data_IF_904138560673
#
_entry.id   IF_904138560673
#
_cell.length_a   1.000
_cell.length_b   1.000
_cell.length_c   1.000
_cell.angle_alpha   90.00
_cell.angle_beta   90.00
_cell.angle_gamma   90.00
#
_symmetry.space_group_name_H-M   'P 1'
#
loop_
_entity.id
_entity.type
_entity.pdbx_description
1 polymer ?
#
# COMPACT_ATOMS: atom_id res chain seq x y z
N UNK A 1 1.74 27.12 -7.24
CA UNK A 1 1.94 26.31 -6.17
C UNK A 1 1.74 24.38 -6.76
N UNK A 2 2.82 23.62 -6.37
CA UNK A 2 3.08 22.46 -7.18
C UNK A 2 2.09 21.85 -6.05
N UNK A 3 2.20 20.91 -6.62
CA UNK A 3 2.05 19.27 -5.42
C UNK A 3 1.93 18.32 -6.11
N UNK A 4 2.95 17.56 -4.89
CA UNK A 4 3.85 16.94 -5.28
C UNK A 4 2.81 15.04 -4.41
N UNK A 5 2.60 14.49 -5.06
CA UNK A 5 1.58 13.17 -4.65
C UNK A 5 2.95 11.71 -4.57
N UNK A 6 3.25 11.27 -3.56
CA UNK A 6 4.13 10.01 -3.50
C UNK A 6 2.79 8.79 -3.90
N UNK A 7 2.71 8.28 -4.79
CA UNK A 7 1.93 6.73 -5.15
C UNK A 7 2.48 5.38 -5.16
N UNK A 8 2.32 4.70 -3.98
CA UNK A 8 2.77 3.36 -3.55
C UNK A 8 1.91 1.98 -4.32
N UNK A 9 0.51 2.61 -4.36
CA UNK A 9 -0.67 1.56 -4.91
C UNK A 9 -1.89 2.13 -5.62
N UNK A 10 -2.94 1.55 -5.81
CA UNK A 10 -3.97 1.89 -6.15
C UNK A 10 -4.26 3.00 -5.43
N UNK A 11 -4.85 2.16 -3.67
CA UNK A 11 -5.46 3.20 -3.27
C UNK A 11 -5.06 4.73 -3.28
N UNK A 12 -3.61 4.85 -2.79
CA UNK A 12 -2.88 6.09 -2.77
C UNK A 12 -3.32 6.92 -4.01
N UNK A 13 -3.48 6.01 -5.01
CA UNK A 13 -3.30 6.93 -6.56
C UNK A 13 -5.13 7.27 -6.65
N UNK A 14 -5.97 6.40 -5.72
CA UNK A 14 -7.30 6.96 -6.21
C UNK A 14 -7.53 8.05 -5.07
N UNK A 15 -6.97 7.84 -3.84
CA UNK A 15 -6.89 8.72 -2.74
C UNK A 15 -6.49 10.23 -3.44
N UNK A 16 -5.30 9.83 -3.80
CA UNK A 16 -4.87 11.19 -4.54
C UNK A 16 -5.99 11.84 -5.59
N UNK A 17 -6.71 11.78 -6.60
CA UNK A 17 -7.72 11.82 -7.36
C UNK A 17 -8.90 12.52 -6.18
N UNK A 18 -9.13 11.73 -5.70
CA UNK A 18 -10.50 12.36 -4.66
C UNK A 18 -9.60 13.88 -3.70
N UNK A 19 -8.71 13.96 -3.40
CA UNK A 19 -8.00 14.51 -2.86
C UNK A 19 -8.03 15.81 -3.88
N UNK A 20 -7.64 15.95 -5.41
CA UNK A 20 -7.83 17.29 -6.40
C UNK A 20 -9.08 17.47 -6.38
N UNK A 21 -9.79 16.42 -6.46
CA UNK A 21 -11.30 16.86 -6.54
C UNK A 21 -12.33 17.64 -5.64
N UNK A 22 -11.90 17.02 -4.26
CA UNK A 22 -12.39 17.75 -3.07
C UNK A 22 -11.75 19.34 -2.82
N UNK A 23 -10.11 19.60 -2.99
CA UNK A 23 -9.48 20.57 -2.91
C UNK A 23 -8.78 21.69 -4.02
N UNK A 24 -9.88 21.12 -5.17
CA UNK A 24 -9.82 21.62 -6.27
C UNK A 24 -8.04 22.43 -6.67
N UNK A 25 -7.41 21.23 -7.33
CA UNK A 25 -6.86 21.32 -7.11
C UNK A 25 -6.52 20.60 -8.99
N UNK A 26 -5.89 21.54 -9.78
CA UNK A 26 -5.35 21.30 -11.25
C UNK A 26 -4.20 20.44 -11.55
N UNK A 27 -4.64 18.89 -12.54
CA UNK A 27 -3.72 17.95 -12.75
C UNK A 27 -2.70 18.43 -12.86
N UNK A 28 -2.41 19.88 -14.21
CA UNK A 28 -0.89 20.50 -14.42
C UNK A 28 -0.32 20.93 -13.27
N UNK A 29 -0.87 21.28 -12.18
CA UNK A 29 0.19 21.57 -10.95
C UNK A 29 0.54 20.30 -10.09
N UNK A 30 0.06 18.89 -10.09
CA UNK A 30 0.61 17.81 -10.10
C UNK A 30 2.22 17.88 -10.33
N UNK A 31 3.08 17.09 -9.72
CA UNK A 31 4.25 15.98 -9.25
C UNK A 31 3.70 14.16 -8.99
N UNK A 32 3.46 13.77 -9.99
CA UNK A 32 3.31 12.40 -9.26
C UNK A 32 5.01 11.31 -9.10
N UNK A 33 5.12 10.85 -8.12
CA UNK A 33 5.94 10.01 -8.05
C UNK A 33 5.51 8.55 -7.90
N UNK A 34 5.82 7.83 -8.39
CA UNK A 34 5.24 6.47 -8.52
C UNK A 34 6.63 5.92 -7.66
N UNK A 35 6.32 4.64 -6.95
CA UNK A 35 7.15 4.26 -5.86
C UNK A 35 6.54 2.21 -5.88
N UNK A 36 7.13 1.07 -5.63
CA UNK A 36 7.06 -0.24 -5.77
C UNK A 36 6.84 -0.43 -6.57
N UNK A 37 7.42 -0.16 -8.16
CA UNK A 37 6.80 -0.45 -9.40
C UNK A 37 5.46 -0.53 -9.59
N UNK A 38 4.86 0.29 -9.01
CA UNK A 38 3.26 0.80 -9.16
C UNK A 38 2.98 1.94 -10.30
N UNK A 39 1.95 1.21 -11.17
CA UNK A 39 1.65 2.02 -12.52
C UNK A 39 0.22 2.53 -12.23
N UNK A 40 0.64 3.51 -13.21
CA UNK A 40 -0.97 3.95 -13.14
C UNK A 40 -2.16 3.53 -14.14
N UNK A 41 -3.28 3.84 -14.38
CA UNK A 41 -3.90 2.63 -15.38
C UNK A 41 -3.67 3.97 -16.14
N UNK A 42 -3.34 3.45 -17.70
CA UNK A 42 -3.21 3.95 -18.85
C UNK A 42 -3.73 5.15 -19.50
N UNK A 43 -5.61 5.55 -18.74
CA UNK A 43 -6.39 6.34 -19.27
C UNK A 43 -5.91 7.66 -18.81
N UNK A 44 -5.04 7.32 -17.44
CA UNK A 44 -4.33 9.04 -16.53
C UNK A 44 -3.28 9.22 -17.27
N UNK A 45 -2.47 8.83 -18.15
CA UNK A 45 -1.13 8.96 -18.59
C UNK A 45 -1.08 10.26 -19.07
N UNK A 46 -1.91 10.57 -19.80
CA UNK A 46 -2.22 11.82 -20.71
C UNK A 46 -2.35 13.33 -19.87
N UNK A 47 -3.36 12.51 -18.57
CA UNK A 47 -3.97 13.91 -17.78
C UNK A 47 -2.92 14.35 -16.81
N UNK A 48 -1.58 13.85 -16.50
CA UNK A 48 -0.73 13.39 -15.74
C UNK A 48 0.49 14.05 -16.31
N UNK A 49 0.85 14.96 -16.85
CA UNK A 49 2.19 15.11 -17.44
C UNK A 49 3.51 15.39 -17.05
N UNK A 50 3.62 15.79 -15.27
CA UNK A 50 4.55 15.55 -14.47
C UNK A 50 4.69 14.51 -13.78
N UNK A 51 5.52 12.96 -13.86
CA UNK A 51 5.59 11.74 -13.33
C UNK A 51 7.15 11.83 -13.11
N UNK A 52 7.54 10.77 -12.10
CA UNK A 52 8.73 10.30 -11.63
C UNK A 52 8.68 9.04 -11.87
N UNK A 53 8.78 8.05 -12.36
CA UNK A 53 9.22 6.89 -11.98
C UNK A 53 10.76 6.30 -11.85
N UNK A 54 10.49 5.78 -10.82
CA UNK A 54 12.05 5.21 -10.20
C UNK A 54 12.79 3.87 -10.80
N UNK A 55 13.23 4.06 -11.80
CA UNK A 55 13.99 2.84 -11.43
C UNK A 55 15.28 2.80 -10.67
N UNK A 56 15.68 4.06 -9.95
CA UNK A 56 16.20 4.42 -8.39
C UNK A 56 15.78 3.21 -7.31
N UNK A 57 16.76 2.85 -7.03
CA UNK A 57 16.38 1.85 -5.88
C UNK A 57 17.20 2.72 -4.65
N UNK A 58 15.92 3.98 -4.47
CA UNK A 58 16.86 5.17 -3.18
C UNK A 58 16.64 4.66 -2.12
N UNK A 59 16.37 2.95 -2.14
CA UNK A 59 16.41 2.24 -0.76
C UNK A 59 17.31 2.23 -0.25
N UNK A 60 17.85 3.08 0.79
CA UNK A 60 19.18 3.29 1.33
C UNK A 60 19.28 2.11 2.31
N UNK A 61 19.71 0.69 1.36
CA UNK A 61 19.75 -0.49 2.46
C UNK A 61 20.48 -0.86 3.36
N UNK A 62 19.76 -0.01 4.80
CA UNK A 62 20.42 0.57 5.58
C UNK A 62 21.35 -0.68 6.40
N UNK A 63 21.18 -1.94 6.08
CA UNK A 63 22.51 -2.66 6.66
C UNK A 63 23.58 -2.88 5.93
N UNK A 64 23.81 -2.49 4.65
CA UNK A 64 24.72 -2.97 3.79
C UNK A 64 25.58 -1.66 3.21
N UNK A 65 25.40 -0.26 3.22
CA UNK A 65 25.87 1.23 3.31
C UNK A 65 27.14 1.24 3.39
N UNK A 66 27.70 0.64 4.32
CA UNK A 66 29.07 0.17 4.91
C UNK A 66 30.04 -0.11 3.84
N UNK A 67 29.59 -1.06 3.11
CA UNK A 67 30.44 -1.33 2.43
C UNK A 67 31.31 -0.36 0.86
N UNK A 68 31.80 0.26 1.44
CA UNK A 68 32.76 1.44 0.38
C UNK A 68 32.23 2.17 -0.22
N UNK A 69 32.58 1.16 -1.92
CA UNK A 69 31.73 1.39 -3.04
C UNK A 69 30.41 1.58 -2.84
N UNK A 70 29.73 1.18 -2.23
CA UNK A 70 27.92 0.84 -1.89
C UNK A 70 27.45 2.64 -1.61
N UNK A 71 28.51 3.33 -0.79
CA UNK A 71 27.67 4.31 0.23
C UNK A 71 28.32 5.31 -0.92
N UNK A 72 28.95 5.68 -1.92
CA UNK A 72 28.99 6.53 -3.52
C UNK A 72 28.09 5.80 -3.87
N UNK A 73 27.55 4.64 -4.48
CA UNK A 73 26.79 4.46 -5.48
C UNK A 73 25.10 5.17 -4.73
N UNK A 74 25.42 4.81 -3.66
CA UNK A 74 23.89 5.20 -2.50
C UNK A 74 23.61 6.89 -2.91
N UNK A 75 24.63 7.25 -2.53
CA UNK A 75 24.90 8.69 -2.23
C UNK A 75 24.43 9.39 -4.16
N UNK A 76 25.19 8.81 -5.14
CA UNK A 76 25.02 9.27 -6.06
C UNK A 76 23.48 8.94 -6.91
N UNK A 77 23.10 8.37 -6.53
CA UNK A 77 21.59 7.72 -6.51
C UNK A 77 20.70 9.24 -6.00
N UNK A 78 21.11 8.78 -4.38
CA UNK A 78 20.12 9.93 -3.99
C UNK A 78 20.52 10.78 -4.43
N UNK A 79 21.53 11.79 -4.68
CA UNK A 79 21.84 13.21 -5.35
C UNK A 79 21.11 13.32 -6.82
N UNK A 80 21.19 12.11 -7.81
CA UNK A 80 20.51 12.21 -9.00
C UNK A 80 18.59 12.26 -8.82
N UNK A 81 18.22 11.27 -7.56
CA UNK A 81 17.21 12.14 -7.17
C UNK A 81 16.09 13.30 -6.91
N UNK A 82 17.07 13.53 -6.18
CA UNK A 82 16.66 15.07 -5.67
C UNK A 82 16.82 16.13 -6.83
N UNK A 83 17.87 15.54 -7.49
CA UNK A 83 17.50 16.48 -9.04
C UNK A 83 17.01 16.72 -9.77
N UNK A 84 15.93 15.04 -10.28
CA UNK A 84 15.02 14.50 -10.53
C UNK A 84 13.95 15.70 -10.32
N UNK A 85 13.34 15.61 -8.84
CA UNK A 85 12.44 15.82 -8.03
C UNK A 85 12.59 17.69 -8.38
N UNK A 86 13.80 18.49 -8.37
CA UNK A 86 14.31 19.64 -8.61
C UNK A 86 14.21 20.16 -10.23
N UNK A 87 14.07 19.20 -11.19
CA UNK A 87 13.37 19.56 -12.58
C UNK A 87 12.57 19.58 -12.68
N UNK A 88 11.20 18.84 -11.66
CA UNK A 88 9.80 18.22 -12.38
C UNK A 88 9.18 19.89 -11.36
N UNK A 89 9.89 20.01 -10.41
CA UNK A 89 9.19 21.04 -9.17
C UNK A 89 9.91 22.68 -9.92
N UNK A 90 10.97 22.92 -10.72
CA UNK A 90 11.00 24.23 -11.71
C UNK A 90 11.38 24.86 -10.28
N UNK A 91 11.79 25.16 -8.79
CA UNK A 91 11.87 25.68 -7.95
C UNK A 91 10.81 25.93 -7.40
N UNK A 92 9.73 25.78 -8.01
CA UNK A 92 8.41 26.37 -7.43
C UNK A 92 8.23 25.91 -6.04
N UNK A 93 7.60 26.07 -5.25
CA UNK A 93 6.96 26.12 -3.95
C UNK A 93 5.72 24.72 -4.15
N UNK A 94 5.82 23.88 -2.82
CA UNK A 94 5.06 23.13 -3.12
C UNK A 94 4.79 22.49 -1.48
N UNK A 95 3.66 21.36 -1.69
CA UNK A 95 3.24 20.42 -0.57
C UNK A 95 3.13 19.35 -0.86
N UNK A 96 3.34 18.60 -0.03
CA UNK A 96 3.66 16.81 -0.44
C UNK A 96 2.55 15.92 0.16
N UNK A 97 2.58 14.72 -0.30
CA UNK A 97 1.30 13.84 -0.07
C UNK A 97 2.08 12.80 0.08
N UNK A 98 2.27 12.12 1.07
CA UNK A 98 2.64 11.36 1.28
C UNK A 98 2.05 10.06 1.85
N UNK A 99 2.32 8.70 1.78
CA UNK A 99 1.73 7.86 2.61
C UNK A 99 2.20 7.45 3.55
N UNK A 100 3.63 7.81 4.10
CA UNK A 100 4.30 7.29 5.20
C UNK A 100 5.60 8.45 5.57
N UNK A 101 5.68 8.85 6.00
CA UNK A 101 7.08 9.49 6.66
C UNK A 101 8.33 9.05 7.38
N UNK A 102 8.33 7.95 7.30
CA UNK A 102 9.45 6.47 7.97
C UNK A 102 10.34 6.51 6.46
N UNK A 103 9.90 6.77 5.72
CA UNK A 103 10.64 6.37 4.52
C UNK A 103 11.47 7.20 4.14
N UNK A 104 12.56 6.75 3.38
CA UNK A 104 14.08 8.06 3.39
C UNK A 104 13.82 9.03 1.95
N UNK A 105 13.10 8.12 1.00
CA UNK A 105 12.28 9.29 0.09
C UNK A 105 11.64 10.37 0.15
N UNK A 106 10.37 10.13 1.10
CA UNK A 106 9.74 10.80 1.95
C UNK A 106 10.52 11.88 2.56
N UNK A 107 11.27 11.38 3.63
CA UNK A 107 12.42 12.61 4.10
C UNK A 107 13.00 13.65 3.19
N UNK A 108 13.76 12.78 2.21
CA UNK A 108 14.21 13.79 1.15
C UNK A 108 13.60 15.10 0.48
N UNK A 109 12.09 14.43 0.22
CA UNK A 109 11.07 15.37 -0.11
C UNK A 109 10.53 16.55 0.59
N UNK A 110 9.93 15.96 2.02
CA UNK A 110 9.75 16.88 2.73
C UNK A 110 10.32 18.17 3.72
N UNK A 111 11.89 17.51 3.69
CA UNK A 111 13.18 18.68 4.09
C UNK A 111 13.72 19.34 2.88
N UNK A 112 12.92 19.59 1.97
CA UNK A 112 13.41 20.82 0.89
C UNK A 112 12.72 21.56 1.27
N UNK A 113 13.48 23.06 1.02
CA UNK A 113 13.18 24.20 1.44
C UNK A 113 12.14 24.94 1.04
N UNK A 114 11.81 24.43 -0.35
CA UNK A 114 10.87 24.90 -1.27
C UNK A 114 9.45 23.73 -0.82
N UNK A 115 9.47 22.73 -0.10
CA UNK A 115 8.59 22.16 0.68
C UNK A 115 7.68 22.58 1.88
N UNK A 116 6.61 23.74 1.51
CA UNK A 116 5.84 24.70 2.41
C UNK A 116 5.19 23.83 3.50
N UNK A 117 4.76 22.40 3.32
CA UNK A 117 3.99 21.53 4.21
C UNK A 117 4.02 20.19 3.29
N UNK A 118 3.35 19.06 4.20
CA UNK A 118 2.85 17.68 3.74
C UNK A 118 1.86 17.44 4.57
N UNK A 119 0.76 16.67 4.12
CA UNK A 119 -0.21 15.54 4.07
C UNK A 119 0.21 14.21 4.45
N UNK A 120 0.05 13.76 5.39
CA UNK A 120 -0.07 11.70 5.19
C UNK A 120 -1.21 11.95 4.81
N UNK A 121 -1.06 10.62 3.64
CA UNK A 121 -2.50 10.24 2.96
C UNK A 121 -2.77 8.66 3.34
N UNK A 122 -3.87 8.05 3.42
CA UNK A 122 -4.19 6.68 3.86
C UNK A 122 -3.11 5.90 3.18
N UNK A 123 -2.99 4.78 3.49
CA UNK A 123 -1.87 3.69 3.01
C UNK A 123 -2.55 2.46 3.50
N UNK A 124 -3.76 2.15 3.20
CA UNK A 124 -4.37 0.82 3.41
C UNK A 124 -4.43 0.54 5.52
N UNK A 125 -4.38 -0.78 5.69
CA UNK A 125 -4.39 -1.20 7.34
C UNK A 125 -3.32 -0.43 7.79
N UNK A 126 -2.21 0.03 7.23
CA UNK A 126 -1.04 0.41 7.98
C UNK A 126 -1.26 2.01 8.48
N UNK A 127 -2.87 2.62 8.08
CA UNK A 127 -3.08 3.98 8.59
C UNK A 127 -4.19 3.89 9.75
N UNK A 128 -4.50 2.58 10.03
CA UNK A 128 -5.37 2.34 11.15
C UNK A 128 -5.14 1.60 12.55
N UNK A 129 -3.95 1.93 12.60
CA UNK A 129 -2.86 1.56 13.96
C UNK A 129 -2.80 2.36 14.91
N UNK A 130 -3.38 1.56 15.95
CA UNK A 130 -3.26 2.48 17.22
C UNK A 130 -1.89 2.92 17.91
N UNK A 131 -0.83 3.09 17.25
CA UNK A 131 0.25 3.31 17.98
C UNK A 131 0.96 3.74 16.49
N UNK A 132 1.57 4.66 16.51
CA UNK A 132 3.01 4.69 15.62
C UNK A 132 4.67 4.21 15.80
N UNK A 133 4.24 3.49 14.31
CA UNK A 133 5.55 2.27 14.38
C UNK A 133 6.62 3.62 13.87
N UNK A 134 7.88 3.04 14.27
CA UNK A 134 8.50 3.97 14.30
C UNK A 134 10.20 2.87 13.52
N UNK A 135 10.80 3.13 12.32
CA UNK A 135 11.57 1.77 11.56
C UNK A 135 13.01 1.43 12.39
N UNK A 136 12.93 2.26 13.05
CA UNK A 136 14.50 2.25 14.17
C UNK A 136 14.31 3.22 15.53
N UNK A 137 14.34 2.57 16.32
CA UNK A 137 14.39 2.93 17.65
C UNK A 137 15.59 2.91 18.47
N UNK A 138 15.73 3.64 19.74
CA UNK A 138 16.98 3.27 21.08
C UNK A 138 18.22 3.60 20.10
N UNK A 139 19.32 3.07 20.53
CA UNK A 139 20.68 3.83 20.16
C UNK A 139 21.27 2.97 18.60
N UNK A 140 20.48 1.86 18.59
CA UNK A 140 20.78 1.99 16.82
C UNK A 140 20.24 2.95 15.81
N UNK A 141 18.75 3.56 16.43
CA UNK A 141 18.63 4.52 15.38
C UNK A 141 19.72 6.14 15.59
N UNK A 142 20.36 6.45 16.80
CA UNK A 142 21.17 7.11 16.72
C UNK A 142 22.41 6.89 16.27
N UNK A 143 22.98 5.58 16.36
CA UNK A 143 24.36 5.39 15.46
C UNK A 143 23.84 5.44 14.12
N UNK A 144 22.74 4.81 13.65
CA UNK A 144 22.46 4.94 12.28
C UNK A 144 22.47 6.18 12.07
N UNK A 145 21.75 7.40 12.29
CA UNK A 145 21.97 9.13 11.96
C UNK A 145 23.08 9.40 11.98
N UNK A 146 24.13 8.82 13.20
CA UNK A 146 25.42 9.32 13.29
C UNK A 146 26.24 8.97 11.78
N UNK A 147 26.24 7.82 11.58
CA UNK A 147 27.10 7.23 10.45
C UNK A 147 26.72 7.31 9.03
N UNK A 148 25.36 7.53 8.77
CA UNK A 148 24.68 7.92 7.43
C UNK A 148 24.51 9.81 7.17
N UNK A 149 24.14 10.24 8.07
CA UNK A 149 24.17 11.95 8.07
C UNK A 149 25.10 12.39 6.74
N UNK A 150 26.91 12.14 7.32
CA UNK A 150 27.21 12.48 5.71
C UNK A 150 27.02 11.69 4.24
N UNK A 151 26.68 10.85 4.21
CA UNK A 151 25.65 10.51 3.26
C UNK A 151 24.58 11.25 2.35
N UNK A 152 23.44 11.62 3.34
CA UNK A 152 22.81 13.02 2.92
C UNK A 152 22.46 13.17 4.20
N UNK A 153 22.59 14.79 4.47
CA UNK A 153 21.78 15.41 6.13
C UNK A 153 20.37 15.40 5.78
N UNK A 154 19.33 15.91 5.04
CA UNK A 154 18.19 15.95 5.06
C UNK A 154 17.20 15.21 5.03
N UNK A 155 17.59 13.35 5.01
CA UNK A 155 17.38 12.21 4.98
C UNK A 155 16.84 12.03 6.60
N UNK A 156 18.00 12.54 7.72
CA UNK A 156 18.10 12.40 8.61
C UNK A 156 17.40 13.36 9.94
N UNK A 157 16.79 14.35 8.91
CA UNK A 157 15.52 15.89 9.59
C UNK A 157 14.91 15.13 10.00
N UNK A 158 13.97 13.90 9.69
CA UNK A 158 12.67 13.06 9.95
C UNK A 158 12.74 12.22 11.65
N UNK A 159 12.48 12.36 12.66
CA UNK A 159 12.77 11.32 13.96
C UNK A 159 12.16 10.19 13.08
N UNK A 160 11.96 9.38 11.79
CA UNK A 160 11.75 8.06 11.65
C UNK A 160 10.43 7.56 11.93
N UNK A 161 9.19 8.36 12.12
CA UNK A 161 8.00 7.55 12.82
C UNK A 161 7.05 7.72 11.51
N UNK A 162 6.25 6.38 11.12
CA UNK A 162 4.93 6.68 10.09
C UNK A 162 4.07 8.00 10.13
N UNK A 163 3.91 8.35 11.12
CA UNK A 163 3.57 10.05 11.15
C UNK A 163 4.42 10.83 11.66
N UNK A 164 5.14 11.77 11.01
CA UNK A 164 5.94 12.90 12.18
C UNK A 164 5.28 13.97 12.01
N UNK A 165 4.02 13.84 13.20
CA UNK A 165 3.03 15.02 13.38
C UNK A 165 4.11 16.23 13.95
N UNK A 166 4.97 16.06 15.11
CA UNK A 166 5.68 16.85 15.35
C UNK A 166 6.29 18.34 14.64
N UNK A 167 6.45 17.73 13.00
CA UNK A 167 7.41 18.51 12.16
C UNK A 167 6.74 19.50 12.04
N UNK A 168 7.38 20.80 11.85
CA UNK A 168 6.58 22.02 11.53
C UNK A 168 6.07 22.10 9.99
N UNK A 169 6.08 21.37 9.54
CA UNK A 169 5.60 21.34 8.38
C UNK A 169 4.29 20.08 8.06
N UNK A 170 4.28 19.50 9.03
CA UNK A 170 3.02 18.63 9.16
C UNK A 170 1.42 19.64 9.10
N UNK A 171 0.56 19.56 8.00
CA UNK A 171 -0.25 19.85 8.15
C UNK A 171 -1.62 19.07 8.56
N UNK A 172 -1.12 17.58 8.47
CA UNK A 172 -2.23 16.66 9.01
C UNK A 172 -2.47 15.84 8.45
N UNK A 173 -3.17 15.32 8.08
CA UNK A 173 -3.66 13.42 7.30
C UNK A 173 -4.82 13.49 6.54
N UNK A 174 -4.92 13.04 5.16
CA UNK A 174 -5.99 12.91 4.67
C UNK A 174 -6.65 11.22 3.93
N UNK A 175 -7.60 10.67 4.72
CA UNK A 175 -7.96 9.59 4.44
C UNK A 175 -9.91 9.52 4.19
N UNK A 176 -9.93 8.16 3.41
CA UNK A 176 -11.28 7.92 3.43
C UNK A 176 -12.33 7.74 4.11
N UNK A 177 -11.77 7.32 5.57
CA UNK A 177 -12.69 7.26 6.50
C UNK A 177 -12.08 8.21 8.07
N UNK A 178 -13.03 8.55 8.84
CA UNK A 178 -12.93 8.97 10.10
C UNK A 178 -12.12 8.14 11.29
N UNK A 179 -12.44 6.37 11.34
CA UNK A 179 -11.35 5.79 11.77
C UNK A 179 -9.73 5.51 11.65
N UNK A 180 -9.48 6.22 9.75
CA UNK A 180 -8.35 6.34 10.00
C UNK A 180 -7.27 6.97 11.03
N UNK A 181 -6.17 7.26 10.84
CA UNK A 181 -5.11 8.27 11.65
C UNK A 181 -5.39 7.87 13.72
N UNK A 182 -5.94 6.94 14.19
CA UNK A 182 -6.49 7.35 15.27
C UNK A 182 -6.02 7.65 15.89
N UNK A 183 -4.42 8.43 16.12
CA UNK A 183 -3.87 9.25 17.01
C UNK A 183 -3.92 10.67 16.27
N UNK A 184 -3.90 10.79 15.32
CA UNK A 184 -4.47 12.32 14.43
C UNK A 184 -5.94 12.66 13.95
N UNK A 185 -6.79 12.37 15.23
CA UNK A 185 -7.95 12.81 14.86
C UNK A 185 -8.11 14.42 14.90
N UNK A 186 -7.69 15.19 15.73
CA UNK A 186 -7.59 16.80 15.97
C UNK A 186 -7.29 17.07 14.04
N UNK A 187 -5.79 16.42 13.60
CA UNK A 187 -5.71 16.87 12.10
C UNK A 187 -6.13 16.17 11.34
N UNK A 188 -7.27 15.36 10.76
CA UNK A 188 -8.01 14.23 10.26
C UNK A 188 -8.69 15.05 9.33
N UNK A 189 -8.43 14.79 7.96
CA UNK A 189 -9.80 15.48 7.14
C UNK A 189 -10.07 14.38 6.54
N UNK A 190 -11.24 13.96 6.01
CA UNK A 190 -12.26 12.68 5.53
C UNK A 190 -12.43 13.61 4.31
N UNK A 191 -11.99 13.09 2.88
CA UNK A 191 -12.15 13.20 1.81
C UNK A 191 -12.99 12.15 1.21
N UNK A 192 -13.72 11.30 1.75
CA UNK A 192 -14.63 10.19 1.21
C UNK A 192 -13.93 9.25 0.53
N UNK A 193 -14.40 8.05 0.14
CA UNK A 193 -14.62 6.69 -0.65
C UNK A 193 -13.82 6.98 -1.30
N UNK A 194 -12.57 6.59 -2.04
CA UNK A 194 -11.86 7.15 -3.69
C UNK A 194 -11.97 6.08 -4.57
N UNK A 195 -12.73 5.06 -4.49
CA UNK A 195 -12.96 3.88 -5.18
C UNK A 195 -14.39 4.25 -6.14
N UNK A 196 -13.98 4.26 -7.66
CA UNK A 196 -15.42 4.49 -8.44
C UNK A 196 -15.79 2.44 -8.60
N UNK A 197 -16.80 2.93 -8.72
CA UNK A 197 -17.75 1.41 -9.10
C UNK A 197 -17.22 0.92 -10.36
N UNK A 198 -16.28 -0.05 -10.76
CA UNK A 198 -16.33 -0.84 -12.31
C UNK A 198 -16.46 -2.57 -12.01
N UNK A 199 -17.79 -2.68 -12.59
CA UNK A 199 -18.01 -4.11 -12.51
C UNK A 199 -17.37 -5.02 -13.09
N UNK A 200 -17.37 -6.05 -13.03
CA UNK A 200 -16.76 -7.83 -13.56
C UNK A 200 -16.88 -7.26 -14.90
N UNK A 201 -16.39 -8.11 -16.16
CA UNK A 201 -16.79 -8.34 -17.03
C UNK A 201 -17.75 -9.53 -17.01
N UNK A 202 -18.20 -10.46 -16.49
CA UNK A 202 -18.81 -11.72 -16.17
C UNK A 202 -19.41 -12.01 -14.82
N UNK A 203 -20.26 -12.46 -14.36
CA UNK A 203 -20.81 -12.33 -13.03
C UNK A 203 -20.22 -13.35 -11.82
N UNK A 204 -19.86 -12.39 -11.04
CA UNK A 204 -19.31 -12.73 -9.85
C UNK A 204 -20.19 -12.92 -9.08
N UNK A 205 -19.84 -13.98 -7.63
CA UNK A 205 -20.57 -13.75 -6.42
C UNK A 205 -20.00 -14.03 -5.15
N UNK A 206 -18.63 -14.32 -5.57
CA UNK A 206 -17.75 -14.45 -4.52
C UNK A 206 -16.09 -14.39 -5.30
N UNK A 207 -15.52 -13.88 -4.33
CA UNK A 207 -14.09 -13.13 -4.71
C UNK A 207 -13.30 -13.67 -3.42
N UNK A 208 -12.32 -14.74 -3.45
CA UNK A 208 -11.42 -15.03 -2.71
C UNK A 208 -9.89 -14.36 -2.97
N UNK A 209 -9.25 -13.79 -2.32
CA UNK A 209 -7.62 -13.44 -2.40
C UNK A 209 -7.01 -13.81 -1.85
N UNK A 210 -6.10 -14.46 -2.55
CA UNK A 210 -4.81 -15.59 -2.71
C UNK A 210 -3.50 -14.31 -2.02
N UNK A 211 -3.68 -13.96 -0.28
CA UNK A 211 -2.62 -13.78 0.33
C UNK A 211 -1.48 -14.07 -0.42
N UNK A 212 0.03 -12.90 0.03
CA UNK A 212 1.11 -13.74 0.05
C UNK A 212 1.75 -14.87 0.68
N UNK A 213 0.68 -15.70 1.78
CA UNK A 213 1.46 -16.45 2.59
C UNK A 213 2.42 -16.85 2.80
N UNK A 214 3.28 -17.39 1.81
CA UNK A 214 4.42 -17.92 1.24
C UNK A 214 5.77 -17.05 2.16
N UNK A 215 5.06 -16.30 2.72
CA UNK A 215 6.21 -14.78 3.33
C UNK A 215 6.31 -15.49 5.21
N UNK A 216 5.03 -16.89 5.58
CA UNK A 216 5.37 -16.61 6.67
C UNK A 216 4.84 -18.35 7.46
N UNK A 217 4.00 -19.12 6.27
CA UNK A 217 3.48 -20.50 6.27
C UNK A 217 4.43 -20.93 5.01
N UNK A 218 4.75 -22.46 4.83
CA UNK A 218 5.51 -23.32 4.46
C UNK A 218 4.31 -23.82 3.21
N UNK A 219 4.66 -24.74 2.24
CA UNK A 219 3.89 -24.76 0.89
C UNK A 219 2.90 -26.35 1.61
N UNK A 220 3.27 -26.87 2.76
CA UNK A 220 2.28 -27.75 3.01
C UNK A 220 1.17 -27.39 4.23
N UNK A 221 1.54 -26.13 4.85
CA UNK A 221 0.55 -25.85 5.45
C UNK A 221 -0.66 -24.98 4.51
N UNK A 222 0.34 -24.35 3.70
CA UNK A 222 -0.96 -23.80 2.28
C UNK A 222 -1.67 -24.63 2.12
N UNK A 223 -1.05 -25.90 1.50
CA UNK A 223 -2.03 -26.79 1.22
C UNK A 223 -3.27 -27.55 1.80
N UNK A 224 -2.77 -27.28 3.57
CA UNK A 224 -3.91 -27.98 4.23
C UNK A 224 -5.07 -26.74 4.47
N UNK A 225 -4.61 -25.05 4.79
CA UNK A 225 -4.91 -24.38 4.38
C UNK A 225 -6.26 -24.31 3.64
N UNK A 226 -5.91 -24.46 2.28
CA UNK A 226 -6.72 -24.18 0.90
C UNK A 226 -7.74 -25.56 1.08
N UNK A 227 -6.94 -26.85 1.42
CA UNK A 227 -8.25 -28.02 1.99
C UNK A 227 -9.14 -27.39 2.40
N UNK A 228 -9.07 -26.80 3.60
CA UNK A 228 -10.15 -26.33 4.63
C UNK A 228 -11.09 -25.27 4.12
N UNK A 229 -10.13 -24.99 3.26
CA UNK A 229 -11.37 -23.65 2.46
C UNK A 229 -12.24 -24.10 1.42
N UNK A 230 -11.67 -25.37 0.84
CA UNK A 230 -12.29 -25.91 -0.29
C UNK A 230 -13.63 -26.40 0.30
N UNK A 231 -13.45 -27.23 1.36
CA UNK A 231 -14.63 -28.07 2.65
C UNK A 231 -15.45 -26.96 2.85
N UNK A 232 -14.75 -25.95 3.53
CA UNK A 232 -15.84 -24.68 3.72
C UNK A 232 -16.63 -24.05 2.59
N UNK A 233 -15.91 -23.82 1.44
CA UNK A 233 -16.70 -23.42 0.30
C UNK A 233 -17.21 -24.55 -0.59
N UNK A 234 -17.23 -25.63 -0.47
CA UNK A 234 -18.60 -26.46 -0.98
C UNK A 234 -19.13 -26.36 0.08
N UNK A 235 -19.78 -26.04 1.34
CA UNK A 235 -21.14 -25.87 1.92
C UNK A 235 -21.52 -24.45 1.65
N UNK A 236 -21.05 -23.49 0.78
CA UNK A 236 -21.64 -22.55 0.33
C UNK A 236 -22.38 -22.70 -1.47
N UNK A 237 -23.21 -22.01 -1.76
CA UNK A 237 -23.86 -22.70 -2.86
C UNK A 237 -23.85 -20.98 -3.95
N UNK A 238 -22.68 -20.70 -4.22
CA UNK A 238 -21.61 -19.79 -5.25
C UNK A 238 -21.81 -20.39 -6.75
N UNK A 239 -22.27 -19.75 -7.39
CA UNK A 239 -22.19 -20.09 -9.12
C UNK A 239 -21.11 -19.42 -9.77
N UNK A 240 -20.50 -18.33 -9.61
CA UNK A 240 -19.47 -18.14 -9.87
C UNK A 240 -18.22 -16.95 -9.15
N UNK A 241 -17.82 -18.14 -8.37
CA UNK A 241 -16.35 -17.72 -7.58
C UNK A 241 -15.41 -17.51 -8.07
N UNK A 242 -14.50 -16.54 -7.71
CA UNK A 242 -13.43 -16.57 -8.35
C UNK A 242 -11.94 -15.97 -7.71
N UNK A 243 -10.96 -16.36 -8.08
CA UNK A 243 -9.75 -15.94 -7.20
C UNK A 243 -8.92 -15.26 -7.46
N UNK A 244 -8.38 -14.17 -6.87
CA UNK A 244 -7.60 -12.90 -6.94
C UNK A 244 -5.91 -13.31 -6.80
N UNK A 245 -4.99 -13.16 -7.22
CA UNK A 245 -3.85 -13.16 -6.49
C UNK A 245 -3.29 -11.75 -6.06
N UNK A 246 -2.76 -11.82 -5.36
CA UNK A 246 -2.24 -10.49 -4.58
C UNK A 246 -1.26 -9.98 -6.12
N UNK A 247 -0.65 -8.59 -6.05
CA UNK A 247 0.04 -8.72 -7.08
C UNK A 247 1.66 -8.95 -6.78
N UNK A 248 2.05 -9.43 -5.44
CA UNK A 248 3.62 -9.81 -4.91
C UNK A 248 3.98 -10.42 -5.73
N UNK A 249 2.93 -11.71 -6.12
CA UNK A 249 3.05 -12.94 -6.90
C UNK A 249 3.76 -12.53 -8.40
N UNK A 250 3.51 -11.47 -9.15
CA UNK A 250 3.79 -11.06 -10.39
C UNK A 250 5.20 -10.40 -10.18
N UNK A 251 5.90 -10.14 -8.81
CA UNK A 251 7.35 -10.21 -8.77
C UNK A 251 8.10 -11.32 -9.66
N UNK A 252 9.20 -10.84 -10.48
CA UNK A 252 10.11 -11.42 -11.00
C UNK A 252 10.73 -12.67 -10.18
N UNK A 253 11.03 -12.45 -8.55
CA UNK A 253 11.97 -13.38 -7.56
C UNK A 253 10.47 -13.77 -7.43
N UNK A 254 9.27 -14.12 -7.27
CA UNK A 254 8.52 -14.90 -6.77
C UNK A 254 7.52 -16.09 -7.84
N UNK A 255 7.68 -16.25 -9.19
CA UNK A 255 7.38 -16.63 -10.06
C UNK A 255 7.22 -18.26 -9.69
N UNK A 256 8.49 -18.83 -8.97
CA UNK A 256 7.82 -20.30 -8.09
C UNK A 256 6.81 -20.09 -7.12
N UNK A 257 7.18 -19.26 -6.18
CA UNK A 257 5.72 -18.85 -5.27
C UNK A 257 4.30 -19.31 -6.11
N UNK A 258 4.55 -18.14 -6.90
CA UNK A 258 3.20 -18.21 -7.95
C UNK A 258 2.92 -19.42 -8.50
N UNK A 259 3.56 -20.32 -9.26
CA UNK A 259 3.14 -21.16 -9.90
C UNK A 259 2.94 -22.55 -8.48
N UNK A 260 3.56 -23.22 -7.45
CA UNK A 260 3.27 -23.80 -6.03
C UNK A 260 1.40 -23.28 -5.97
N UNK A 261 1.36 -22.08 -5.50
CA UNK A 261 -0.06 -21.61 -4.70
C UNK A 261 -1.11 -21.88 -6.02
N UNK A 262 -1.28 -21.15 -7.37
CA UNK A 262 -1.78 -21.83 -8.68
C UNK A 262 -1.82 -23.58 -8.39
N UNK A 263 -1.31 -24.43 -8.42
CA UNK A 263 -0.96 -26.01 -8.70
C UNK A 263 -2.02 -26.13 -6.94
N UNK A 264 -1.89 -25.62 -5.61
CA UNK A 264 -2.45 -25.77 -4.78
C UNK A 264 -4.00 -25.73 -5.10
N UNK A 265 -4.12 -24.08 -5.63
CA UNK A 265 -5.56 -23.91 -5.98
C UNK A 265 -6.31 -24.36 -7.05
N UNK A 266 -5.55 -25.06 -7.56
CA UNK A 266 -6.41 -25.77 -8.41
C UNK A 266 -6.66 -27.33 -8.29
N UNK A 267 -5.86 -27.96 -7.62
CA UNK A 267 -5.86 -29.06 -6.70
C UNK A 267 -7.57 -29.32 -6.47
N UNK A 268 -7.74 -28.09 -5.46
CA UNK A 268 -8.53 -28.20 -4.24
C UNK A 268 -9.98 -27.79 -5.10
N UNK A 269 -9.51 -26.33 -6.49
CA UNK A 269 -10.91 -25.63 -7.01
C UNK A 269 -10.49 -25.92 -8.35
N UNK A 270 -10.71 -27.59 -9.17
CA UNK A 270 -10.81 -27.45 -10.57
C UNK A 270 -11.32 -26.46 -11.28
N UNK A 271 -11.21 -25.87 -11.98
CA UNK A 271 -12.46 -24.90 -13.12
C UNK A 271 -12.49 -23.54 -12.20
N UNK A 272 -11.77 -23.34 -11.32
CA UNK A 272 -12.22 -21.90 -10.93
C UNK A 272 -11.26 -20.62 -11.98
N UNK A 273 -12.35 -19.59 -11.78
CA UNK A 273 -11.70 -18.66 -12.66
C UNK A 273 -10.85 -17.83 -11.75
N UNK A 274 -9.46 -17.41 -12.61
CA UNK A 274 -9.03 -16.34 -12.24
C UNK A 274 -8.94 -14.78 -12.35
N UNK A 275 -8.79 -13.81 -11.50
CA UNK A 275 -9.23 -12.62 -11.92
C UNK A 275 -7.64 -12.38 -12.62
N UNK A 276 -7.72 -11.60 -13.55
CA UNK A 276 -6.49 -10.45 -14.38
C UNK A 276 -5.72 -9.59 -12.66
N UNK A 277 -4.82 -9.45 -12.63
CA UNK A 277 -4.02 -8.52 -11.83
C UNK A 277 -4.01 -7.42 -11.64
N UNK A 278 -4.43 -6.83 -13.03
CA UNK A 278 -5.05 -5.47 -13.62
C UNK A 278 -6.10 -5.01 -12.60
N UNK A 279 -6.83 -6.02 -12.29
CA UNK A 279 -8.42 -6.04 -11.62
C UNK A 279 -8.39 -4.96 -10.38
N UNK A 280 -8.43 -3.80 -9.93
CA UNK A 280 -8.47 -3.19 -9.27
C UNK A 280 -10.42 -3.58 -8.47
N UNK A 281 -9.84 -4.57 -7.15
CA UNK A 281 -11.02 -5.42 -6.33
C UNK A 281 -12.02 -4.27 -5.95
N UNK A 282 -11.05 -3.17 -4.97
CA UNK A 282 -11.87 -1.99 -4.38
C UNK A 282 -12.78 -1.30 -5.02
N UNK A 283 -12.92 -1.67 -6.80
CA UNK A 283 -13.94 -1.12 -7.47
C UNK A 283 -14.84 -1.80 -7.93
N UNK A 284 -14.27 -3.38 -8.39
CA UNK A 284 -15.50 -4.30 -8.58
C UNK A 284 -15.76 -4.74 -7.66
N UNK A 285 -15.63 -4.97 -6.38
CA UNK A 285 -16.61 -4.37 -5.28
C UNK A 285 -17.19 -3.91 -4.90
N UNK A 286 -17.17 -2.86 -4.94
CA UNK A 286 -17.95 -1.85 -4.96
C UNK A 286 -19.12 -1.71 -5.75
N UNK A 287 -19.43 -2.11 -6.88
CA UNK A 287 -20.04 -2.64 -8.43
C UNK A 287 -20.82 -3.51 -8.22
N UNK A 288 -20.64 -4.84 -7.40
CA UNK A 288 -21.58 -6.16 -8.22
C UNK A 288 -21.71 -6.77 -6.33
N UNK A 289 -21.34 -6.10 -5.28
CA UNK A 289 -21.37 -5.96 -4.08
C UNK A 289 -21.37 -7.70 -3.58
N UNK A 290 -20.29 -8.43 -4.45
CA UNK A 290 -19.65 -10.36 -4.22
C UNK A 290 -19.32 -10.53 -3.14
N UNK A 291 -19.26 -11.55 -2.63
CA UNK A 291 -19.00 -12.08 -1.30
C UNK A 291 -17.60 -11.81 -1.11
N UNK A 292 -16.74 -11.48 -0.24
CA UNK A 292 -15.56 -11.23 -0.50
C UNK A 292 -14.34 -11.44 0.78
N UNK A 293 -13.45 -12.82 0.59
CA UNK A 293 -12.80 -13.71 1.40
C UNK A 293 -11.03 -13.65 0.94
N UNK A 294 -11.13 -13.29 2.51
CA UNK A 294 -9.53 -12.83 2.46
C UNK A 294 -8.60 -12.85 3.85
N UNK A 295 -7.61 -13.22 3.89
CA UNK A 295 -6.61 -14.13 5.24
C UNK A 295 -6.63 -12.04 6.21
N UNK A 296 -6.04 -11.33 5.54
CA UNK A 296 -5.31 -9.75 6.27
C UNK A 296 -5.34 -8.89 5.19
N UNK A 297 -6.27 -8.78 4.01
CA UNK A 297 -6.28 -7.98 3.12
C UNK A 297 -7.15 -6.10 3.51
N UNK A 298 -6.88 -5.13 3.52
CA UNK A 298 -6.84 -3.77 3.23
C UNK A 298 -8.39 -3.65 2.28
N UNK A 299 -8.30 -4.85 1.09
CA UNK A 299 -9.83 -5.05 0.29
C UNK A 299 -10.47 -4.97 0.73
N UNK A 300 -10.53 -6.00 2.24
CA UNK A 300 -12.04 -6.62 3.12
C UNK A 300 -12.33 -5.31 3.90
N UNK A 301 -11.51 -4.20 3.98
CA UNK A 301 -12.24 -3.16 4.62
C UNK A 301 -12.96 -1.75 3.89
N UNK A 302 -12.22 -1.78 2.81
CA UNK A 302 -13.44 -1.17 1.78
C UNK A 302 -14.02 -1.35 0.89
N UNK A 303 -14.01 -2.90 0.74
CA UNK A 303 -15.07 -3.99 0.43
C UNK A 303 -16.65 -3.36 1.41
N UNK A 304 -16.06 -3.92 2.49
CA UNK A 304 -17.13 -3.56 3.52
C UNK A 304 -18.36 -2.33 3.72
N UNK A 305 -16.76 -1.40 3.83
CA UNK A 305 -17.74 0.21 3.53
C UNK A 305 -18.51 0.57 2.33
N UNK A 306 -17.78 -0.69 0.93
CA UNK A 306 -19.14 -0.22 0.01
C UNK A 306 -20.26 -1.27 0.05
N UNK A 307 -20.64 -1.80 1.07
CA UNK A 307 -21.64 -2.82 1.80
C UNK A 307 -21.28 -4.22 1.61
N UNK A 308 -20.14 -4.45 1.01
CA UNK A 308 -20.11 -6.08 0.53
C UNK A 308 -19.94 -6.93 2.22
N UNK A 309 -20.35 -8.35 2.19
CA UNK A 309 -20.49 -9.22 3.24
C UNK A 309 -18.35 -9.68 2.97
N UNK A 310 -17.46 -9.32 3.97
CA UNK A 310 -15.96 -9.69 3.96
C UNK A 310 -15.85 -11.02 4.95
N UNK A 311 -15.57 -11.75 4.81
CA UNK A 311 -15.26 -13.35 5.23
C UNK A 311 -13.71 -12.96 5.58
N UNK A 312 -13.34 -13.20 6.82
CA UNK A 312 -12.06 -13.43 7.10
C UNK A 312 -11.61 -15.12 7.44
N UNK A 313 -10.66 -15.05 6.93
CA UNK A 313 -10.01 -16.73 6.50
C UNK A 313 -9.41 -16.72 7.23
N UNK A 314 -8.72 -16.10 8.50
CA UNK A 314 -7.66 -16.26 9.63
C UNK A 314 -7.75 -17.69 10.48
N UNK A 315 -9.15 -17.70 10.93
CA UNK A 315 -9.23 -18.76 11.24
C UNK A 315 -8.44 -20.05 10.99
N UNK A 316 -8.52 -20.27 9.53
CA UNK A 316 -7.47 -21.33 9.04
C UNK A 316 -5.80 -21.65 9.83
N UNK A 317 -5.65 -20.31 9.75
CA UNK A 317 -4.18 -20.50 9.97
C UNK A 317 -3.77 -20.48 11.44
N UNK A 318 -4.68 -20.86 12.17
CA UNK A 318 -4.51 -21.17 13.64
C UNK A 318 -3.50 -22.25 14.05
N UNK A 319 -2.39 -21.55 14.94
CA UNK A 319 -1.39 -22.36 15.20
C UNK A 319 -0.15 -22.17 14.02
N UNK A 320 -0.20 -21.26 12.74
CA UNK A 320 1.41 -20.84 12.35
C UNK A 320 1.34 -19.37 12.73
N UNK A 321 2.28 -19.35 12.56
CA UNK A 321 2.95 -18.00 12.77
C UNK A 321 2.31 -16.94 12.17
N UNK A 322 1.40 -17.19 11.16
CA UNK A 322 0.68 -15.96 9.78
C UNK A 322 -0.78 -15.64 10.84
N UNK A 323 -0.87 -16.31 12.27
CA UNK A 323 -2.05 -15.77 13.07
C UNK A 323 -1.89 -14.36 13.59
N UNK A 324 -2.02 -13.68 13.30
CA UNK A 324 -1.94 -12.50 13.25
C UNK A 324 -3.51 -11.72 13.02
N UNK A 325 -4.30 -10.79 13.85
CA UNK A 325 -5.62 -10.25 13.08
C UNK A 325 -5.06 -9.02 13.43
N UNK A 326 -5.72 -8.05 12.39
CA UNK A 326 -5.56 -6.51 12.64
C UNK A 326 -6.67 -6.32 13.05
N UNK A 327 -6.57 -5.53 13.96
CA UNK A 327 -7.77 -4.73 14.78
C UNK A 327 -9.26 -4.11 14.19
N UNK A 328 -8.91 -3.37 12.70
CA UNK A 328 -9.55 -3.06 12.55
C UNK A 328 -10.80 -4.21 11.11
N UNK A 329 -10.16 -5.00 11.09
CA UNK A 329 -10.80 -6.19 10.44
C UNK A 329 -11.42 -6.58 11.18
N UNK A 330 -11.33 -6.86 12.21
CA UNK A 330 -12.34 -7.94 13.47
C UNK A 330 -13.46 -6.82 13.50
N UNK A 331 -13.49 -5.58 13.05
CA UNK A 331 -14.67 -4.58 12.78
C UNK A 331 -15.90 -4.46 11.71
N UNK A 332 -15.10 -5.10 10.85
CA UNK A 332 -15.89 -5.64 9.63
C UNK A 332 -15.91 -6.32 8.09
N UNK A 333 -15.10 -7.75 9.18
CA UNK A 333 -15.07 -8.91 8.42
C UNK A 333 -16.03 -10.08 10.13
N UNK A 334 -16.63 -10.93 8.68
CA UNK A 334 -17.14 -12.30 9.80
C UNK A 334 -15.79 -13.17 9.71
N UNK A 335 -15.63 -13.90 10.96
CA UNK A 335 -14.72 -14.47 11.06
C UNK A 335 -15.44 -15.75 10.00
N UNK A 336 -14.96 -17.43 9.46
CA UNK A 336 -15.44 -18.18 9.14
C UNK A 336 -15.63 -19.33 10.26
N UNK A 337 -16.60 -19.98 10.32
CA UNK A 337 -16.82 -21.00 11.52
C UNK A 337 -16.09 -22.46 10.59
N UNK A 338 -15.36 -23.15 11.46
CA UNK A 338 -14.35 -23.97 10.52
C UNK A 338 -15.02 -25.47 11.50
#
# INVERSE_FOLDING_TARGET
>A
MKHFFIISSHLTFSLMRKILEVKDIDADDCVLFFVRDYRAPEKYEAVFKSRIHTSYNVDVNRGRVFAGWKFWKTRRNILCFDQIVDEKLKGEDFICYTPVCSNDICSLIVTKTNCKGYYVIEDGLASYRYYNPQSFTGIRYIIYRLLLKPLYPRIFSLKNHFVESEHPKFMGCLASSDQCFPLHRDRLAVVGMPFEPIPFDFPVDAVISVDPLYQFISLDDADRVYGKLAEYMAKKHYVYPAFKMHPRFDASNNSQNRQAYLAIIRKYFPGIRMLDTSVILENALAACKADFYSFNSSVALYASQAGCRCYNLLPLLRGTAAYEEHPILKQCTIPIEI
#
